data_IF_171078248133
#
_entry.id   IF_171078248133
#
_cell.length_a   1.000
_cell.length_b   1.000
_cell.length_c   1.000
_cell.angle_alpha   90.00
_cell.angle_beta   90.00
_cell.angle_gamma   90.00
#
_symmetry.space_group_name_H-M   'P 1'
#
loop_
_entity.id
_entity.type
_entity.pdbx_description
1 polymer ?
#
# COMPACT_ATOMS: atom_id res chain seq x y z
N UNK A 1 -8.22 -13.44 10.78
CA UNK A 1 -7.01 -13.12 9.75
C UNK A 1 -6.62 -12.11 9.77
N UNK A 2 -4.99 -11.43 9.82
CA UNK A 2 -4.94 -10.07 10.09
C UNK A 2 -4.96 -9.52 8.57
N UNK A 3 -5.81 -8.10 8.93
CA UNK A 3 -5.79 -7.28 8.27
C UNK A 3 -4.70 -6.38 7.83
N UNK A 4 -4.50 -5.98 6.76
CA UNK A 4 -3.14 -5.12 6.68
C UNK A 4 -3.43 -3.97 6.62
N UNK A 5 -3.21 -2.86 7.47
CA UNK A 5 -3.67 -1.72 7.88
C UNK A 5 -2.66 -0.40 7.30
N UNK A 6 -1.52 -0.89 7.06
CA UNK A 6 -0.50 0.10 6.43
C UNK A 6 0.84 -0.83 5.57
N UNK A 7 1.04 0.12 4.73
CA UNK A 7 2.57 -0.55 4.01
C UNK A 7 3.30 1.05 3.45
N UNK A 8 4.85 0.72 4.24
CA UNK A 8 5.60 1.86 3.94
C UNK A 8 6.69 1.05 2.95
N UNK A 9 7.48 2.14 2.13
CA UNK A 9 8.31 1.56 1.18
C UNK A 9 9.19 2.84 1.76
N UNK A 10 10.73 2.00 2.20
CA UNK A 10 11.56 2.83 2.46
C UNK A 10 12.93 2.93 1.81
N UNK A 11 13.29 3.46 1.60
CA UNK A 11 14.66 3.54 0.24
C UNK A 11 15.98 4.78 0.75
N UNK A 12 16.52 4.67 0.08
CA UNK A 12 17.59 6.09 0.49
C UNK A 12 16.78 7.03 -0.35
N UNK A 13 16.59 8.34 0.50
CA UNK A 13 15.74 9.22 -0.22
C UNK A 13 14.56 9.40 -0.93
N UNK A 14 13.46 8.62 -0.51
CA UNK A 14 12.44 8.10 -1.68
C UNK A 14 11.38 7.25 -0.09
N UNK A 15 10.39 7.75 0.42
CA UNK A 15 9.64 7.13 1.19
C UNK A 15 8.42 7.40 0.97
N UNK A 16 7.58 6.17 1.10
CA UNK A 16 5.99 6.32 0.62
C UNK A 16 5.22 5.82 1.84
N UNK A 17 4.02 5.65 1.78
CA UNK A 17 3.30 5.79 3.29
C UNK A 17 2.17 5.14 2.73
N UNK A 18 1.33 4.09 2.96
CA UNK A 18 0.03 3.60 2.36
C UNK A 18 -0.38 3.16 3.80
N UNK A 19 -1.80 4.40 4.15
CA UNK A 19 -2.54 3.49 5.50
C UNK A 19 -4.04 3.78 5.21
N UNK A 20 -4.20 2.98 5.27
CA UNK A 20 -5.86 2.65 4.79
C UNK A 20 -6.28 3.75 6.23
N UNK A 21 -7.17 4.60 5.55
CA UNK A 21 -8.30 5.03 5.88
C UNK A 21 -7.96 6.79 6.15
N UNK A 22 -6.22 6.90 5.61
CA UNK A 22 -5.71 7.83 5.08
C UNK A 22 -5.40 8.06 3.53
N UNK A 23 -4.66 9.46 3.29
CA UNK A 23 -4.15 9.71 1.85
C UNK A 23 -3.16 9.23 1.82
N UNK A 24 -2.82 8.66 0.42
CA UNK A 24 -1.21 8.31 0.25
C UNK A 24 0.11 9.24 0.74
N UNK A 25 0.82 8.96 1.19
CA UNK A 25 1.80 9.74 1.41
C UNK A 25 3.38 9.54 0.56
N UNK A 26 4.04 10.27 0.02
CA UNK A 26 5.55 10.26 -0.27
C UNK A 26 4.86 9.45 -2.24
N UNK A 27 4.02 9.17 -2.42
CA UNK A 27 3.82 8.46 -3.87
C UNK A 27 3.33 9.23 -4.84
N UNK A 28 3.35 8.70 -6.24
CA UNK A 28 3.40 9.58 -7.38
C UNK A 28 2.04 10.48 -7.31
N UNK A 29 2.13 11.51 -7.41
CA UNK A 29 1.04 12.74 -8.16
C UNK A 29 -0.45 11.75 -8.43
N UNK A 30 -0.35 10.82 -9.10
CA UNK A 30 -1.61 9.89 -9.84
C UNK A 30 -2.03 9.45 -9.05
N UNK A 31 -1.53 8.73 -7.31
CA UNK A 31 -1.91 8.43 -6.84
C UNK A 31 -2.97 8.71 -6.11
N UNK A 32 -2.11 9.77 -5.40
CA UNK A 32 -2.99 10.99 -4.55
C UNK A 32 -4.28 11.63 -4.87
N UNK A 33 -4.50 11.84 -6.45
CA UNK A 33 -6.10 12.12 -6.80
C UNK A 33 -7.11 11.02 -6.93
N UNK A 34 -6.34 9.50 -6.35
CA UNK A 34 -7.58 8.44 -6.07
C UNK A 34 -8.22 8.46 -4.45
N UNK A 35 -7.84 9.77 -3.44
CA UNK A 35 -8.23 10.09 -2.19
C UNK A 35 -7.52 9.15 -1.14
N UNK A 36 -8.55 8.86 -0.52
CA UNK A 36 -8.27 8.44 0.75
C UNK A 36 -8.07 6.30 0.13
N UNK A 37 -7.70 5.80 0.96
CA UNK A 37 -6.87 4.55 0.76
C UNK A 37 -8.06 3.60 1.40
N UNK A 38 -8.62 3.03 0.86
CA UNK A 38 -10.34 2.43 0.94
C UNK A 38 -9.64 0.67 1.91
N UNK A 39 -8.46 -0.19 1.14
CA UNK A 39 -8.51 -1.26 1.45
C UNK A 39 -6.48 -1.63 0.66
N UNK A 40 -6.15 -2.37 1.75
CA UNK A 40 -4.92 -3.48 1.21
C UNK A 40 -4.81 -4.50 1.03
N UNK A 41 -4.89 -5.17 0.02
CA UNK A 41 -5.32 -6.89 -0.52
C UNK A 41 -3.71 -7.58 -0.06
N UNK A 42 -3.42 -8.59 0.29
CA UNK A 42 -2.42 -9.30 -0.12
C UNK A 42 -3.27 -10.31 -1.16
N UNK A 43 -2.30 -10.99 -2.33
CA UNK A 43 -2.51 -11.21 -3.24
C UNK A 43 -1.15 -13.17 -3.62
N UNK A 44 -1.91 -14.08 -3.18
CA UNK A 44 -0.46 -15.34 -3.40
C UNK A 44 -1.00 -15.64 -4.81
N UNK A 45 -0.04 -15.08 -5.30
CA UNK A 45 -0.11 -16.19 -6.63
C UNK A 45 1.59 -16.51 -6.74
N UNK A 46 2.20 -16.72 -8.46
CA UNK A 46 3.02 -17.18 -8.44
C UNK A 46 3.83 -15.81 -7.91
N UNK A 47 3.98 -14.89 -7.54
CA UNK A 47 4.56 -13.46 -6.32
C UNK A 47 3.97 -13.29 -5.71
N UNK A 48 3.79 -13.08 -4.13
CA UNK A 48 3.18 -12.42 -3.59
C UNK A 48 3.02 -10.59 -4.14
N UNK A 49 1.54 -9.88 -4.34
CA UNK A 49 1.47 -8.74 -4.78
C UNK A 49 0.45 -8.14 -3.64
N UNK A 50 0.92 -7.06 -3.49
CA UNK A 50 0.10 -6.14 -1.85
C UNK A 50 -0.45 -5.15 -3.20
N UNK A 51 -2.36 -5.37 -3.10
CA UNK A 51 -2.99 -4.03 -4.16
C UNK A 51 -3.48 -3.30 -2.90
N UNK A 52 -3.01 -2.06 -3.31
CA UNK A 52 -3.26 -0.86 -2.44
C UNK A 52 -4.62 -0.07 -3.42
N UNK A 53 -5.91 -0.13 -2.90
CA UNK A 53 -7.15 0.55 -3.46
C UNK A 53 -7.52 1.38 -2.76
N UNK A 54 -7.70 2.65 -3.69
CA UNK A 54 -8.58 3.95 -2.76
C UNK A 54 -9.70 4.19 -3.49
N UNK A 55 -10.53 5.10 -2.59
CA UNK A 55 -12.19 5.11 -2.02
C UNK A 55 -12.44 5.53 -3.90
N UNK A 56 -11.91 5.80 -5.00
CA UNK A 56 -12.03 6.61 -6.31
C UNK A 56 -11.93 5.33 -7.32
N UNK A 57 -11.62 4.13 -6.64
CA UNK A 57 -11.04 2.92 -7.18
C UNK A 57 -9.43 2.87 -8.20
N UNK A 58 -8.74 3.68 -8.05
CA UNK A 58 -7.40 3.41 -8.39
C UNK A 58 -6.51 2.73 -7.30
N UNK A 59 -5.78 1.72 -8.59
CA UNK A 59 -5.45 0.51 -7.64
C UNK A 59 -3.63 0.77 -7.36
N UNK A 60 -3.31 0.58 -6.70
CA UNK A 60 -1.47 0.65 -7.09
C UNK A 60 -1.19 -1.31 -6.57
N UNK A 61 -0.31 -1.65 -7.17
CA UNK A 61 0.49 -3.06 -7.40
C UNK A 61 1.81 -2.87 -6.50
N UNK A 62 1.84 -3.44 -5.52
CA UNK A 62 3.83 -3.70 -4.92
C UNK A 62 3.67 -5.03 -4.64
N UNK A 63 4.93 -5.53 -5.41
CA UNK A 63 5.27 -6.28 -5.50
C UNK A 63 5.90 -7.01 -4.09
N UNK A 64 5.96 -7.95 -3.74
CA UNK A 64 6.54 -8.41 -2.34
C UNK A 64 8.12 -8.55 -2.58
N UNK A 65 8.57 -8.28 -3.45
CA UNK A 65 10.32 -8.68 -4.07
C UNK A 65 10.51 -6.67 -3.43
N UNK A 66 9.47 -5.55 -3.98
CA UNK A 66 9.74 -4.34 -3.45
C UNK A 66 10.79 -4.05 -2.27
N UNK A 67 11.66 -3.29 -2.67
CA UNK A 67 13.17 -2.67 -1.59
C UNK A 67 12.67 -2.00 -1.17
N UNK A 68 12.82 -2.04 0.40
CA UNK A 68 12.31 -1.23 1.61
C UNK A 68 10.53 -1.83 2.24
N UNK A 69 10.26 -2.21 1.41
CA UNK A 69 8.72 -2.96 1.51
C UNK A 69 8.66 -3.49 2.99
N UNK A 70 7.36 -2.52 3.80
CA UNK A 70 7.41 -2.86 5.35
C UNK A 70 6.01 -2.74 5.58
N UNK A 71 5.70 -3.90 6.04
CA UNK A 71 3.84 -4.14 6.09
C UNK A 71 3.57 -4.26 7.54
N UNK A 72 2.71 -3.66 7.68
CA UNK A 72 2.13 -3.37 9.20
C UNK A 72 0.43 -4.12 9.41
N UNK A 73 0.37 -5.10 10.11
CA UNK A 73 -0.79 -5.72 9.98
C UNK A 73 -1.40 -5.50 11.64
N UNK A 74 -3.05 -4.95 11.66
CA UNK A 74 -3.44 -4.54 12.63
C UNK A 74 -4.04 -5.60 13.56
N UNK A 75 -3.76 -5.45 14.81
CA UNK A 75 -4.34 -6.15 15.76
C UNK A 75 -6.16 -6.61 15.10
N UNK A 76 -6.23 -7.59 15.70
CA UNK A 76 -7.71 -8.34 15.14
C UNK A 76 -8.55 -7.56 16.02
#
# INVERSE_FOLDING_TARGET
MKKIIEINVEMPYHSETYTVGEEASGASRTFYKGGIIKEIKRVIGEETVYLITTEKGITLELKNSQQGLRIIWGDE
#
